data_IF_164681604648
#
_entry.id   IF_164681604648
#
_cell.length_a   1.000
_cell.length_b   1.000
_cell.length_c   1.000
_cell.angle_alpha   90.00
_cell.angle_beta   90.00
_cell.angle_gamma   90.00
#
_symmetry.space_group_name_H-M   'P 1'
#
loop_
_entity.id
_entity.type
_entity.pdbx_description
1 polymer ?
#
# COMPACT_ATOMS: atom_id res chain seq x y z
N UNK A 1 2.63 -76.98 -41.00
CA UNK A 1 2.86 -76.27 -39.15
C UNK A 1 3.23 -74.92 -38.99
N UNK A 2 1.82 -73.81 -38.90
CA UNK A 2 1.44 -72.76 -38.97
C UNK A 2 1.74 -72.01 -37.59
N UNK A 3 2.44 -71.41 -37.06
CA UNK A 3 2.83 -70.63 -35.85
C UNK A 3 1.37 -69.49 -35.84
N UNK A 4 0.78 -69.47 -34.78
CA UNK A 4 0.34 -68.18 -34.52
C UNK A 4 1.03 -66.75 -33.66
N UNK A 5 0.72 -66.00 -34.40
CA UNK A 5 1.11 -64.03 -33.78
C UNK A 5 0.55 -64.08 -33.14
N UNK A 6 1.01 -63.82 -31.41
CA UNK A 6 -0.03 -63.04 -30.14
C UNK A 6 0.55 -61.98 -30.99
N UNK A 7 -0.41 -60.95 -30.97
CA UNK A 7 -0.32 -59.56 -31.26
C UNK A 7 -0.89 -59.27 -29.35
N UNK A 8 0.67 -58.44 -28.42
CA UNK A 8 0.32 -57.82 -27.54
C UNK A 8 0.01 -56.36 -27.92
N UNK A 9 -1.28 -55.83 -27.47
CA UNK A 9 -1.89 -54.74 -27.81
C UNK A 9 -0.74 -53.97 -26.17
N UNK A 10 -0.13 -53.08 -26.58
CA UNK A 10 0.18 -52.15 -25.11
C UNK A 10 -0.91 -50.93 -24.74
N UNK A 11 -1.92 -51.42 -23.98
CA UNK A 11 -2.89 -49.94 -23.45
C UNK A 11 -1.72 -48.85 -22.92
N UNK A 12 -1.50 -47.80 -23.40
CA UNK A 12 -0.82 -46.75 -22.81
C UNK A 12 -1.82 -45.99 -21.87
N UNK A 13 -2.37 -46.65 -20.17
CA UNK A 13 -2.79 -45.21 -19.74
C UNK A 13 -2.14 -44.07 -19.76
N UNK A 14 -2.49 -42.94 -20.57
CA UNK A 14 -2.66 -41.43 -20.52
C UNK A 14 -3.31 -41.11 -19.30
N UNK A 15 -2.35 -40.92 -18.08
CA UNK A 15 -2.88 -40.26 -16.93
C UNK A 15 -2.61 -38.57 -17.03
N UNK A 16 -3.95 -38.57 -17.58
CA UNK A 16 -4.07 -36.92 -17.69
C UNK A 16 -3.63 -36.36 -16.19
N UNK A 17 -2.49 -36.03 -15.68
CA UNK A 17 -1.99 -35.05 -15.08
C UNK A 17 -3.07 -33.80 -14.94
N UNK A 18 -4.46 -33.87 -14.05
CA UNK A 18 -4.69 -32.72 -13.91
C UNK A 18 -4.11 -31.50 -13.39
N UNK A 19 -4.14 -30.33 -14.07
CA UNK A 19 -3.55 -29.14 -13.81
C UNK A 19 -3.75 -28.83 -12.51
N UNK A 20 -2.92 -28.49 -11.35
CA UNK A 20 -3.15 -27.96 -9.77
C UNK A 20 -4.16 -26.66 -10.82
N UNK A 21 -5.20 -26.65 -9.81
CA UNK A 21 -6.58 -25.83 -9.78
C UNK A 21 -5.54 -24.44 -9.23
N UNK A 22 -5.81 -23.42 -10.49
CA UNK A 22 -5.79 -22.12 -10.77
C UNK A 22 -5.31 -21.54 -9.03
N UNK A 23 -4.77 -21.06 -8.46
CA UNK A 23 -4.89 -20.20 -7.19
C UNK A 23 -5.55 -18.79 -7.19
N UNK A 24 -6.51 -18.67 -6.38
CA UNK A 24 -7.52 -17.57 -6.13
C UNK A 24 -6.29 -16.33 -5.12
N UNK A 25 -7.11 -15.26 -5.41
CA UNK A 25 -6.58 -14.01 -4.92
C UNK A 25 -7.41 -13.05 -4.03
N UNK A 26 -7.25 -12.89 -2.92
CA UNK A 26 -8.10 -11.71 -2.06
C UNK A 26 -7.09 -10.63 -1.56
N UNK A 27 -6.87 -9.37 -2.33
CA UNK A 27 -6.34 -8.03 -2.09
C UNK A 27 -7.23 -7.48 -1.08
N UNK A 28 -6.54 -7.16 -0.11
CA UNK A 28 -7.55 -6.58 1.01
C UNK A 28 -6.53 -5.18 1.16
N UNK A 29 -6.61 -4.08 0.85
CA UNK A 29 -5.66 -2.48 0.46
C UNK A 29 -6.34 -1.33 1.00
N UNK A 30 -5.43 -0.77 2.82
CA UNK A 30 -5.86 0.12 3.42
C UNK A 30 -5.68 1.39 2.84
N UNK A 31 -5.87 2.39 3.37
CA UNK A 31 -5.74 3.72 2.49
C UNK A 31 -5.11 4.70 4.00
N UNK A 32 -4.08 5.36 3.77
CA UNK A 32 -3.01 5.88 4.98
C UNK A 32 -3.05 5.05 6.03
N UNK A 33 -2.93 3.93 5.96
CA UNK A 33 -2.13 2.73 7.29
C UNK A 33 -0.76 2.81 7.30
N UNK A 34 -0.35 3.16 8.75
CA UNK A 34 0.98 3.67 8.77
C UNK A 34 1.69 1.87 9.48
N UNK A 35 2.78 0.89 9.09
CA UNK A 35 3.52 -0.18 9.17
C UNK A 35 3.46 -0.65 10.08
N UNK A 36 3.70 0.24 11.56
CA UNK A 36 3.48 0.59 13.16
C UNK A 36 2.65 0.11 13.55
N UNK A 37 1.41 0.02 12.97
CA UNK A 37 -0.11 -0.13 13.45
C UNK A 37 -0.71 -1.49 13.49
N UNK A 38 -0.01 -2.62 13.39
CA UNK A 38 -0.48 -3.98 13.85
C UNK A 38 0.18 -4.47 15.51
N UNK A 39 -0.69 -5.29 15.97
CA UNK A 39 0.06 -5.51 17.34
C UNK A 39 0.62 -6.69 17.25
N UNK A 40 0.49 -7.61 16.39
CA UNK A 40 1.47 -8.78 16.24
C UNK A 40 2.80 -8.42 15.35
N UNK A 41 3.13 -6.94 14.70
CA UNK A 41 4.17 -6.53 14.29
C UNK A 41 4.92 -5.10 15.64
N UNK A 42 4.55 -5.67 16.81
CA UNK A 42 5.33 -4.71 17.97
C UNK A 42 4.32 -3.78 18.21
N UNK A 43 3.11 -2.94 17.75
CA UNK A 43 2.38 -2.09 18.45
C UNK A 43 1.65 -2.92 19.40
N UNK A 44 2.65 -1.88 20.96
CA UNK A 44 1.91 -2.50 22.22
C UNK A 44 0.28 -2.11 22.81
N UNK A 45 -0.42 -0.79 21.62
CA UNK A 45 -1.61 -0.12 22.14
C UNK A 45 -2.81 -1.05 21.20
N UNK A 46 -2.42 -1.20 19.88
CA UNK A 46 -3.39 -0.92 19.31
C UNK A 46 -4.10 -3.00 19.04
N UNK A 47 -5.40 -2.96 18.94
CA UNK A 47 -5.85 -4.29 18.76
C UNK A 47 -6.54 -4.57 17.22
N UNK A 48 -5.50 -5.55 16.66
CA UNK A 48 -5.84 -5.72 15.25
C UNK A 48 -5.68 -7.47 15.24
N UNK A 49 -6.65 -8.36 16.16
CA UNK A 49 -6.45 -9.87 16.23
C UNK A 49 -6.65 -10.10 14.93
N UNK A 50 -7.05 -9.76 13.81
CA UNK A 50 -7.70 -10.36 12.67
C UNK A 50 -6.44 -10.39 11.73
N UNK A 51 -5.45 -9.17 11.64
CA UNK A 51 -4.68 -8.89 11.31
C UNK A 51 -3.16 -9.97 11.75
N UNK A 52 -3.76 -9.69 13.33
CA UNK A 52 -2.28 -10.38 13.88
C UNK A 52 -2.81 -12.00 13.48
N UNK A 53 -4.05 -12.89 13.36
CA UNK A 53 -4.42 -14.03 12.65
C UNK A 53 -3.52 -14.24 11.51
N UNK A 54 -3.61 -13.06 10.64
CA UNK A 54 -3.44 -13.00 8.79
C UNK A 54 -1.38 -13.06 8.82
N UNK A 55 -0.95 -12.32 9.90
CA UNK A 55 0.28 -12.35 10.09
C UNK A 55 1.54 -13.75 10.69
N UNK A 56 0.19 -14.56 11.18
CA UNK A 56 0.32 -16.03 11.81
C UNK A 56 0.15 -16.82 10.48
N UNK A 57 -0.39 -16.36 9.54
CA UNK A 57 -0.55 -17.20 8.64
C UNK A 57 0.55 -17.58 6.93
N UNK A 58 1.04 -16.38 7.27
CA UNK A 58 1.56 -16.19 6.17
C UNK A 58 3.41 -15.39 6.37
N UNK A 59 3.53 -14.85 5.41
CA UNK A 59 4.89 -13.49 5.78
C UNK A 59 4.81 -11.89 6.11
N UNK A 60 4.94 -11.68 7.22
CA UNK A 60 5.39 -10.01 6.77
C UNK A 60 6.29 -9.60 6.46
N UNK A 61 5.98 -8.82 5.46
CA UNK A 61 7.46 -7.81 5.20
C UNK A 61 7.58 -6.43 6.51
N UNK A 62 8.34 -6.39 6.93
CA UNK A 62 8.74 -5.08 7.90
C UNK A 62 9.33 -4.37 6.74
N UNK A 63 9.48 -4.30 5.93
CA UNK A 63 10.37 -3.36 4.61
C UNK A 63 9.79 -3.32 3.02
N UNK A 64 8.48 -3.27 3.65
CA UNK A 64 7.18 -2.86 2.28
C UNK A 64 7.07 -1.44 1.84
N UNK A 65 7.40 -0.71 1.13
CA UNK A 65 7.34 0.50 0.45
C UNK A 65 6.41 1.16 -0.49
N UNK A 66 5.79 2.39 -0.44
CA UNK A 66 5.04 2.72 -1.40
C UNK A 66 6.46 3.78 -2.34
N UNK A 67 6.38 4.00 -3.10
CA UNK A 67 7.88 4.73 -4.04
C UNK A 67 7.66 6.06 -3.92
N UNK A 68 6.64 6.22 -3.62
CA UNK A 68 6.70 8.34 -3.14
C UNK A 68 4.82 8.79 -4.09
N UNK A 69 5.10 10.29 -4.68
CA UNK A 69 3.81 10.98 -5.17
C UNK A 69 4.40 12.03 -5.71
N UNK A 70 3.42 12.02 -6.94
CA UNK A 70 3.53 12.97 -7.90
C UNK A 70 2.44 14.70 -7.68
N UNK A 71 1.69 14.71 -6.12
CA UNK A 71 0.73 15.40 -5.74
C UNK A 71 0.46 15.11 -4.46
N UNK A 72 -0.33 16.06 -3.92
CA UNK A 72 -0.71 15.94 -2.26
C UNK A 72 -1.37 14.87 -2.36
N UNK A 73 -2.03 14.48 -3.15
CA UNK A 73 -3.05 13.02 -2.65
C UNK A 73 -2.19 11.77 -3.69
N UNK A 74 -1.07 11.13 -2.28
CA UNK A 74 -0.14 10.24 -2.45
C UNK A 74 -1.02 8.59 -2.96
N UNK A 75 -1.78 8.95 -2.64
CA UNK A 75 -3.15 7.51 -2.70
C UNK A 75 -3.09 7.03 -4.76
N UNK A 76 -3.17 8.03 -5.47
CA UNK A 76 -3.49 8.28 -6.43
C UNK A 76 -2.20 7.38 -7.34
N UNK A 77 -1.19 7.99 -7.30
CA UNK A 77 0.33 7.27 -7.86
C UNK A 77 0.46 5.50 -7.10
N UNK A 78 0.38 5.83 -5.88
CA UNK A 78 -0.06 4.42 -5.15
C UNK A 78 -0.42 3.54 -5.77
N UNK A 79 -1.85 3.62 -6.10
CA UNK A 79 -2.18 2.77 -6.43
C UNK A 79 -2.19 2.58 -7.80
N UNK A 80 -1.72 3.45 -8.81
CA UNK A 80 -1.47 3.43 -9.97
C UNK A 80 -0.05 2.19 -9.92
N UNK A 81 0.70 3.03 -9.47
CA UNK A 81 1.88 2.31 -9.22
C UNK A 81 1.41 0.51 -9.56
N UNK A 82 0.62 0.30 -8.41
CA UNK A 82 0.45 -1.23 -7.70
C UNK A 82 -0.44 -1.87 -9.01
N UNK A 83 -0.91 -1.19 -9.35
CA UNK A 83 -1.98 -1.82 -10.36
C UNK A 83 -1.88 -1.76 -11.37
N UNK A 84 -0.46 -1.14 -11.71
CA UNK A 84 0.07 -1.18 -13.57
C UNK A 84 1.51 -2.03 -13.11
N UNK A 85 2.15 -1.73 -12.10
CA UNK A 85 3.87 -2.51 -11.81
C UNK A 85 4.63 -1.82 -12.76
N UNK A 86 4.22 -0.32 -12.21
CA UNK A 86 5.21 0.48 -13.03
C UNK A 86 5.68 1.23 -11.86
N UNK A 87 6.81 2.02 -11.97
CA UNK A 87 7.39 3.00 -11.36
C UNK A 87 6.87 4.55 -11.08
N UNK A 88 7.31 5.31 -10.87
CA UNK A 88 6.45 6.33 -9.97
C UNK A 88 6.72 7.49 -11.15
N UNK A 89 7.72 7.38 -12.00
CA UNK A 89 8.44 8.37 -13.05
C UNK A 89 7.64 7.82 -14.46
N UNK A 90 7.09 6.11 -14.78
CA UNK A 90 6.38 5.78 -15.18
C UNK A 90 5.11 5.18 -15.61
N UNK A 91 4.30 5.69 -14.26
CA UNK A 91 3.07 5.67 -14.28
C UNK A 91 2.20 6.43 -15.04
N UNK A 92 0.90 6.23 -15.67
CA UNK A 92 -0.02 7.03 -15.88
C UNK A 92 -1.37 6.68 -14.90
N UNK A 93 -1.55 7.90 -13.93
CA UNK A 93 -1.82 7.64 -13.02
C UNK A 93 -3.73 7.63 -12.61
N UNK A 94 -3.93 7.89 -14.12
CA UNK A 94 -5.29 7.41 -14.81
C UNK A 94 -5.64 5.78 -14.91
N UNK A 95 -4.76 5.47 -15.00
CA UNK A 95 -4.58 3.89 -15.63
C UNK A 95 -5.19 3.58 -16.80
N UNK A 96 -5.43 4.23 -17.61
CA UNK A 96 -5.53 4.51 -19.08
C UNK A 96 -4.55 4.20 -20.13
N UNK A 97 -3.38 4.27 -19.88
CA UNK A 97 -2.59 4.22 -21.48
C UNK A 97 -1.86 2.80 -21.30
N UNK A 98 -1.82 1.45 -19.96
CA UNK A 98 -1.21 0.67 -19.90
C UNK A 98 -2.09 -0.63 -19.06
N UNK A 99 -1.96 -1.74 -19.40
CA UNK A 99 -2.99 -2.98 -19.11
C UNK A 99 -2.29 -3.17 -17.46
N UNK A 100 -3.04 -3.04 -16.70
CA UNK A 100 -3.27 -3.08 -15.51
C UNK A 100 -3.18 -4.60 -14.99
N UNK A 101 -2.64 -5.18 -13.91
CA UNK A 101 -2.75 -6.38 -13.48
C UNK A 101 -4.08 -7.33 -13.47
N UNK A 102 -4.87 -6.48 -12.73
CA UNK A 102 -6.24 -6.89 -12.89
C UNK A 102 -6.79 -7.51 -13.88
N UNK A 103 -6.58 -6.47 -14.90
CA UNK A 103 -6.66 -7.00 -16.48
C UNK A 103 -5.96 -7.73 -16.94
N UNK A 104 -4.77 -8.10 -16.73
CA UNK A 104 -4.04 -9.40 -17.05
C UNK A 104 -4.66 -10.52 -16.54
N UNK A 105 -5.15 -10.79 -14.90
CA UNK A 105 -5.66 -11.71 -14.77
C UNK A 105 -7.23 -12.32 -15.23
N UNK A 106 -7.50 -11.11 -15.75
CA UNK A 106 -9.17 -11.51 -16.67
C UNK A 106 -8.44 -11.93 -18.18
N UNK A 107 -7.67 -12.00 -18.24
CA UNK A 107 -7.44 -12.34 -19.58
C UNK A 107 -6.77 -13.56 -19.46
N UNK A 108 -5.98 -14.02 -18.33
CA UNK A 108 -5.53 -15.07 -18.01
C UNK A 108 -7.07 -16.25 -17.66
N UNK A 109 -8.26 -16.01 -17.46
CA UNK A 109 -8.96 -16.88 -17.40
C UNK A 109 -9.88 -16.31 -15.77
N UNK A 110 -9.36 -15.89 -15.08
CA UNK A 110 -9.65 -15.31 -13.77
C UNK A 110 -10.81 -14.60 -13.66
N UNK A 111 -12.09 -14.66 -12.65
CA UNK A 111 -12.78 -13.77 -12.57
C UNK A 111 -12.74 -12.41 -11.68
N UNK A 112 -12.57 -11.33 -11.97
CA UNK A 112 -11.86 -10.57 -11.92
C UNK A 112 -13.26 -9.48 -10.80
N UNK A 113 -13.17 -9.15 -9.84
CA UNK A 113 -13.72 -8.37 -8.86
C UNK A 113 -13.50 -6.96 -8.36
N UNK A 114 -13.74 -6.12 -8.32
CA UNK A 114 -13.56 -4.79 -7.23
C UNK A 114 -14.48 -4.02 -6.21
N UNK A 115 -14.14 -4.05 -4.86
CA UNK A 115 -14.89 -3.12 -4.03
C UNK A 115 -14.05 -1.95 -3.24
N UNK A 116 -14.86 -1.06 -3.49
CA UNK A 116 -14.62 0.38 -2.09
C UNK A 116 -13.72 1.46 -3.21
N UNK A 117 -12.92 1.96 -2.55
CA UNK A 117 -11.81 3.35 -2.94
C UNK A 117 -11.22 3.07 -5.10
N UNK A 118 -11.80 3.49 -5.22
CA UNK A 118 -11.29 3.51 -6.45
C UNK A 118 -10.75 5.25 -6.97
N UNK A 119 -9.47 5.19 -6.76
CA UNK A 119 -8.99 6.87 -6.67
C UNK A 119 -7.93 7.28 -8.36
N UNK A 120 -8.01 6.67 -8.94
CA UNK A 120 -7.54 6.31 -10.71
C UNK A 120 -8.17 7.01 -11.48
N UNK A 121 -9.63 6.85 -11.45
CA UNK A 121 -10.61 8.19 -12.12
C UNK A 121 -11.25 6.86 -12.43
N UNK A 122 -13.44 6.92 -12.91
CA UNK A 122 -13.92 5.95 -13.28
C UNK A 122 -13.77 5.41 -14.65
N UNK A 123 -12.97 5.81 -15.60
CA UNK A 123 -12.95 5.29 -17.28
C UNK A 123 -11.99 3.83 -16.79
N UNK A 124 -11.12 4.35 -16.20
CA UNK A 124 -9.83 2.79 -16.06
C UNK A 124 -10.78 1.30 -15.11
N UNK A 125 -11.81 1.73 -14.67
CA UNK A 125 -12.83 0.41 -14.18
C UNK A 125 -12.82 -0.67 -14.74
N UNK A 126 -14.07 -0.41 -15.93
CA UNK A 126 -13.84 -1.03 -16.91
C UNK A 126 -12.64 -2.08 -17.23
N UNK A 127 -11.42 -1.12 -17.71
CA UNK A 127 -10.27 -2.09 -18.27
C UNK A 127 -9.38 -2.67 -16.81
N UNK A 128 -9.88 -2.90 -16.07
CA UNK A 128 -9.05 -3.20 -15.04
C UNK A 128 -9.71 -4.56 -14.61
N UNK A 129 -11.32 -4.38 -14.32
CA UNK A 129 -12.03 -5.11 -13.79
C UNK A 129 -13.13 -5.48 -14.30
N UNK A 130 -13.91 -6.99 -14.66
CA UNK A 130 -14.99 -7.71 -15.25
C UNK A 130 -16.21 -7.00 -14.52
N UNK A 131 -16.07 -7.01 -13.04
CA UNK A 131 -17.24 -6.47 -12.00
C UNK A 131 -17.06 -5.66 -10.96
N UNK A 132 -17.53 -4.81 -10.93
CA UNK A 132 -16.93 -3.74 -9.72
C UNK A 132 -18.43 -3.18 -8.70
N UNK A 133 -18.36 -3.05 -7.58
CA UNK A 133 -19.35 -2.76 -6.59
C UNK A 133 -19.05 -2.10 -5.27
N UNK A 134 -19.68 -1.11 -4.84
CA UNK A 134 -19.83 0.10 -4.12
C UNK A 134 -18.18 0.88 -4.43
N UNK A 135 -18.24 1.33 -5.55
CA UNK A 135 -17.18 2.14 -6.12
C UNK A 135 -16.84 3.35 -5.26
N UNK A 136 -16.20 4.40 -4.62
CA UNK A 136 -16.11 5.32 -4.33
C UNK A 136 -14.94 5.77 -4.89
N UNK A 137 -14.99 6.60 -6.37
CA UNK A 137 -14.12 7.20 -7.03
C UNK A 137 -13.38 8.12 -6.73
N UNK A 138 -13.99 9.37 -5.33
CA UNK A 138 -13.12 10.22 -4.56
C UNK A 138 -11.96 10.06 -3.88
N UNK A 139 -10.95 11.06 -3.54
CA UNK A 139 -10.20 10.89 -2.71
C UNK A 139 -10.16 10.84 -1.08
N UNK A 140 -11.57 11.63 -0.76
CA UNK A 140 -11.67 11.66 0.71
C UNK A 140 -13.63 12.09 0.64
N UNK A 141 -14.28 11.00 1.33
CA UNK A 141 -15.24 11.57 2.09
C UNK A 141 -15.42 11.26 3.80
N UNK A 142 -16.67 11.92 4.39
CA UNK A 142 -17.50 10.67 5.36
C UNK A 142 -17.91 9.80 5.08
N UNK A 143 -16.88 8.50 6.11
CA UNK A 143 -16.88 7.05 5.20
C UNK A 143 -18.84 6.87 5.53
N UNK A 144 -19.28 7.41 6.54
CA UNK A 144 -21.01 7.24 6.47
C UNK A 144 -21.76 7.54 5.68
N UNK A 145 -21.27 8.67 4.99
CA UNK A 145 -21.98 9.24 3.60
C UNK A 145 -21.41 9.55 2.64
N UNK A 146 -20.27 7.72 1.86
CA UNK A 146 -19.82 8.50 0.95
C UNK A 146 -20.51 7.78 -0.04
N UNK A 147 -20.16 8.93 -1.38
CA UNK A 147 -21.01 8.65 -3.02
C UNK A 147 -20.54 7.41 -3.21
N UNK A 148 -21.31 6.47 -3.53
CA UNK A 148 -20.99 5.66 -4.27
C UNK A 148 -21.55 4.90 -5.84
N UNK A 149 -21.30 3.83 -6.71
CA UNK A 149 -21.76 3.61 -7.48
C UNK A 149 -21.20 2.14 -8.03
N UNK A 150 -21.99 1.34 -8.78
CA UNK A 150 -21.78 0.01 -9.26
C UNK A 150 -21.19 -0.20 -10.51
N UNK A 151 -20.36 -0.66 -11.05
CA UNK A 151 -20.10 -1.32 -12.65
C UNK A 151 -21.26 -1.96 -12.83
N UNK A 152 -21.92 -1.50 -14.14
CA UNK A 152 -23.32 -2.23 -14.85
C UNK A 152 -22.02 -3.05 -15.54
N UNK A 153 -22.46 -4.40 -16.54
CA UNK A 153 -22.42 -5.11 -17.37
C UNK A 153 -21.72 -4.53 -18.64
N UNK A 154 -22.24 -3.28 -19.18
CA UNK A 154 -21.74 -2.43 -19.81
C UNK A 154 -20.39 -1.74 -19.99
N UNK A 155 -20.15 -2.28 -18.73
CA UNK A 155 -18.71 -0.91 -18.19
C UNK A 155 -19.18 0.58 -17.44
N UNK A 156 -20.59 1.25 -17.44
CA UNK A 156 -20.76 1.92 -17.34
C UNK A 156 -20.87 2.19 -15.65
N UNK A 157 -20.81 3.37 -14.87
CA UNK A 157 -21.49 3.28 -13.39
C UNK A 157 -22.66 3.94 -13.48
N UNK A 158 -23.54 3.46 -12.58
CA UNK A 158 -24.51 3.55 -11.80
C UNK A 158 -24.67 5.13 -11.52
N UNK A 159 -25.64 5.93 -11.70
CA UNK A 159 -25.61 7.10 -11.13
C UNK A 159 -25.40 6.73 -9.14
N UNK A 160 -24.71 7.90 -9.01
CA UNK A 160 -23.96 7.53 -7.41
C UNK A 160 -25.50 7.84 -6.46
N UNK A 161 -25.26 6.86 -5.34
CA UNK A 161 -25.51 6.59 -4.22
C UNK A 161 -24.95 7.25 -3.00
N UNK A 162 -25.95 7.55 -2.09
CA UNK A 162 -25.30 7.52 -0.37
C UNK A 162 -24.81 6.23 0.09
N UNK A 163 -24.15 5.80 0.71
CA UNK A 163 -23.84 4.22 0.87
C UNK A 163 -24.67 4.34 2.22
N UNK A 164 -25.44 2.88 2.27
CA UNK A 164 -26.39 3.18 3.29
C UNK A 164 -25.62 2.64 5.09
N UNK A 165 -24.35 2.32 4.75
CA UNK A 165 -23.42 1.67 6.11
C UNK A 165 -22.42 2.64 5.86
N UNK A 166 -21.60 2.38 6.88
CA UNK A 166 -19.98 2.57 6.46
C UNK A 166 -19.48 2.11 5.28
N UNK A 167 -18.65 2.75 4.42
CA UNK A 167 -18.23 3.02 3.04
C UNK A 167 -17.13 1.51 3.44
N UNK A 168 -16.57 1.29 4.30
CA UNK A 168 -15.19 -0.63 4.40
C UNK A 168 -16.36 -1.19 4.75
N UNK A 169 -17.28 -0.66 5.58
CA UNK A 169 -18.30 -2.04 5.69
C UNK A 169 -19.13 -2.52 4.12
N UNK A 170 -19.86 -1.58 3.87
CA UNK A 170 -20.48 -1.99 2.68
C UNK A 170 -19.74 -3.12 1.72
N UNK A 171 -18.28 -2.15 1.45
CA UNK A 171 -17.59 -2.90 0.47
C UNK A 171 -17.08 -4.03 0.59
N UNK A 172 -17.49 -4.41 2.10
CA UNK A 172 -16.75 -5.65 2.77
C UNK A 172 -17.99 -6.65 2.25
N UNK A 173 -19.49 -5.93 2.85
CA UNK A 173 -20.47 -7.13 2.40
C UNK A 173 -20.60 -7.30 0.93
N UNK A 174 -20.32 -6.39 -0.10
CA UNK A 174 -20.60 -7.06 -1.55
C UNK A 174 -19.05 -7.89 -1.79
N UNK A 175 -17.93 -7.67 -1.02
CA UNK A 175 -16.86 -9.03 -1.17
C UNK A 175 -17.15 -10.15 -0.98
N UNK A 176 -18.19 -10.39 0.13
CA UNK A 176 -18.25 -11.64 0.61
C UNK A 176 -19.57 -12.02 -0.03
N UNK A 177 -20.22 -11.43 -0.63
CA UNK A 177 -21.07 -11.67 -1.68
C UNK A 177 -20.69 -12.08 -2.51
N UNK A 178 -19.91 -11.27 -3.42
CA UNK A 178 -18.58 -12.13 -4.04
C UNK A 178 -18.09 -13.18 -4.12
N UNK A 179 -17.24 -13.34 -3.01
CA UNK A 179 -16.63 -14.87 -2.17
C UNK A 179 -17.71 -15.87 -2.68
N UNK A 180 -18.98 -15.64 -2.05
CA UNK A 180 -19.95 -16.12 -1.75
C UNK A 180 -20.11 -17.56 -3.31
N UNK A 181 -20.35 -16.27 -4.20
CA UNK A 181 -21.32 -16.59 -5.53
C UNK A 181 -19.80 -17.25 -6.28
N UNK A 182 -18.81 -17.79 -5.51
CA UNK A 182 -17.75 -18.95 -6.77
C UNK A 182 -18.04 -19.95 -6.25
N UNK A 183 -17.88 -20.69 -7.27
CA UNK A 183 -18.63 -22.46 -6.99
C UNK A 183 -16.83 -22.94 -7.05
N UNK A 184 -15.45 -22.18 -7.18
CA UNK A 184 -14.55 -22.31 -6.83
C UNK A 184 -13.73 -23.83 -8.59
N UNK A 185 -14.74 -23.33 -9.38
CA UNK A 185 -14.22 -23.71 -10.81
C UNK A 185 -13.31 -23.40 -11.61
N UNK A 186 -13.71 -21.84 -11.54
CA UNK A 186 -12.82 -20.69 -12.03
C UNK A 186 -12.15 -19.86 -11.02
N UNK A 187 -10.91 -19.76 -10.83
CA UNK A 187 -10.22 -19.37 -10.06
C UNK A 187 -10.53 -17.72 -10.10
N UNK A 188 -10.43 -16.59 -9.23
CA UNK A 188 -10.75 -15.04 -9.19
C UNK A 188 -9.53 -14.33 -8.22
N UNK A 189 -9.86 -13.08 -8.99
CA UNK A 189 -9.07 -12.30 -7.94
C UNK A 189 -9.85 -10.96 -8.02
N UNK A 190 -10.36 -10.88 -6.51
CA UNK A 190 -11.23 -10.04 -5.56
C UNK A 190 -10.21 -8.56 -4.89
N UNK A 191 -10.50 -7.42 -5.39
CA UNK A 191 -9.69 -6.35 -4.52
C UNK A 191 -10.72 -5.65 -4.02
N UNK A 192 -10.37 -5.62 -2.74
CA UNK A 192 -11.38 -5.23 -1.43
C UNK A 192 -10.30 -3.64 -0.98
N UNK A 193 -10.68 -2.41 -1.73
CA UNK A 193 -9.99 -1.21 -1.46
C UNK A 193 -11.04 -0.24 0.11
N UNK A 194 -10.17 -0.27 1.23
CA UNK A 194 -11.18 0.32 2.50
C UNK A 194 -10.41 1.89 1.49
N UNK A 195 -11.37 2.71 1.92
CA UNK A 195 -10.62 4.45 2.41
C UNK A 195 -10.80 4.55 3.26
N UNK A 196 -10.51 3.76 4.19
CA UNK A 196 -10.24 3.77 5.62
C UNK A 196 -8.32 3.80 6.00
N UNK A 197 -7.54 3.19 6.94
CA UNK A 197 -7.87 4.87 7.83
C UNK A 197 -8.07 6.56 7.75
N UNK A 198 -7.73 7.16 6.45
CA UNK A 198 -7.92 7.79 5.87
C UNK A 198 -8.63 8.93 6.85
N UNK A 199 -8.17 9.97 7.30
CA UNK A 199 -9.07 11.32 7.43
C UNK A 199 -10.48 11.20 6.87
N UNK A 200 -11.60 11.65 7.53
CA UNK A 200 -12.12 11.65 8.70
C UNK A 200 -11.89 10.48 9.54
N UNK A 201 -11.36 10.16 10.67
CA UNK A 201 -11.33 8.79 11.49
C UNK A 201 -12.93 9.24 12.26
N UNK A 202 -13.97 8.69 10.78
CA UNK A 202 -15.27 8.34 12.24
C UNK A 202 -15.19 6.62 11.68
N UNK A 203 -15.96 5.25 12.67
CA UNK A 203 -16.39 4.56 12.81
C UNK A 203 -17.58 4.85 13.22
N UNK A 204 -18.53 3.21 12.98
CA UNK A 204 -20.02 3.34 13.23
C UNK A 204 -20.73 3.71 14.68
N UNK A 205 -21.05 4.42 15.33
CA UNK A 205 -21.63 4.47 16.46
C UNK A 205 -21.81 2.97 17.18
N UNK A 206 -21.47 3.12 18.92
CA UNK A 206 -21.51 1.62 18.99
C UNK A 206 -20.23 0.76 18.69
N UNK A 207 -19.30 1.49 18.00
CA UNK A 207 -18.44 0.32 17.97
C UNK A 207 -17.16 -0.04 19.07
N UNK A 208 -17.45 -1.01 19.70
CA UNK A 208 -17.09 -1.66 21.08
C UNK A 208 -15.24 -1.44 21.19
N UNK A 209 -14.51 -1.07 20.40
CA UNK A 209 -13.11 -0.61 20.60
C UNK A 209 -13.24 0.75 20.80
N UNK A 210 -12.39 1.08 22.02
CA UNK A 210 -11.79 2.44 21.87
C UNK A 210 -10.85 2.47 22.99
N UNK A 211 -10.40 3.84 22.44
CA UNK A 211 -8.82 3.94 23.28
C UNK A 211 -8.73 5.64 23.92
N UNK A 212 -8.07 5.51 25.10
CA UNK A 212 -8.19 6.34 26.24
C UNK A 212 -6.95 7.73 25.47
N UNK A 213 -6.85 8.93 24.77
CA UNK A 213 -5.93 9.50 24.28
C UNK A 213 -4.89 9.62 25.33
N UNK A 214 -5.08 9.51 26.70
CA UNK A 214 -4.08 9.67 27.65
C UNK A 214 -3.02 8.71 27.27
N UNK A 215 -3.48 7.53 27.05
CA UNK A 215 -2.52 5.94 27.31
C UNK A 215 -1.93 5.82 25.82
N UNK A 216 -2.41 6.78 25.10
CA UNK A 216 -1.36 6.64 23.54
C UNK A 216 -0.28 7.54 23.62
N UNK A 217 1.13 6.27 23.73
CA UNK A 217 2.23 7.02 23.17
C UNK A 217 2.36 7.87 22.09
N UNK A 218 3.16 8.86 22.30
CA UNK A 218 3.09 9.72 21.55
C UNK A 218 4.69 9.24 20.17
N UNK A 219 4.65 8.96 19.18
CA UNK A 219 5.77 8.30 17.79
C UNK A 219 7.41 8.61 18.90
N UNK A 220 7.87 8.12 18.78
CA UNK A 220 9.29 8.43 18.75
C UNK A 220 9.93 9.49 18.25
N UNK A 221 9.62 9.56 17.11
CA UNK A 221 10.20 11.13 16.51
C UNK A 221 9.19 12.21 16.49
N UNK A 222 8.06 11.76 17.58
CA UNK A 222 7.58 13.60 17.76
C UNK A 222 7.92 14.87 17.95
N UNK A 223 7.85 15.92 16.68
CA UNK A 223 8.30 17.02 17.46
C UNK A 223 6.99 18.01 16.98
N UNK A 224 6.83 19.18 17.66
CA UNK A 224 5.86 19.82 17.68
C UNK A 224 5.89 20.54 16.34
N UNK A 225 6.72 20.55 15.51
CA UNK A 225 6.99 21.53 14.53
C UNK A 225 8.54 21.07 13.33
N UNK A 226 8.45 20.25 12.08
CA UNK A 226 9.19 20.08 11.27
C UNK A 226 10.44 21.37 11.48
N UNK A 227 11.61 20.88 11.71
CA UNK A 227 12.71 21.51 11.28
C UNK A 227 12.91 22.29 10.33
N UNK A 228 12.72 22.33 9.24
CA UNK A 228 12.72 23.36 8.51
C UNK A 228 11.58 22.90 7.35
N UNK A 229 11.72 23.95 6.17
CA UNK A 229 10.91 23.84 4.85
C UNK A 229 11.04 22.45 4.21
N UNK A 230 10.50 21.36 3.66
CA UNK A 230 10.43 20.16 3.54
C UNK A 230 9.36 20.30 2.01
N UNK A 231 9.26 21.94 1.54
CA UNK A 231 7.95 22.09 0.49
C UNK A 231 6.72 21.53 0.11
N UNK A 232 6.12 21.05 1.45
CA UNK A 232 5.27 20.78 1.85
C UNK A 232 4.32 21.16 3.08
N UNK A 233 4.87 22.41 3.87
CA UNK A 233 4.82 22.42 5.07
C UNK A 233 2.65 23.06 5.43
N UNK A 234 2.46 23.69 4.23
CA UNK A 234 1.01 23.88 4.48
C UNK A 234 0.13 23.01 3.45
N UNK A 235 0.45 21.93 2.70
CA UNK A 235 -0.31 21.12 2.23
C UNK A 235 -2.29 21.00 2.91
N UNK A 236 -3.16 20.33 2.48
CA UNK A 236 -4.18 20.45 3.08
C UNK A 236 -4.10 19.38 4.10
N UNK A 237 -3.20 18.29 3.90
CA UNK A 237 -3.10 17.31 5.31
C UNK A 237 -2.15 18.01 6.62
N UNK A 238 -1.27 18.76 6.50
CA UNK A 238 -0.76 19.80 7.48
C UNK A 238 -1.76 20.05 8.19
N UNK A 239 -2.74 20.92 7.04
CA UNK A 239 -3.15 21.88 8.29
C UNK A 239 -4.42 21.47 9.06
N UNK A 240 -4.55 20.03 9.28
CA UNK A 240 -5.69 19.31 10.35
C UNK A 240 -5.60 19.53 11.32
N UNK A 241 -4.14 19.66 12.08
CA UNK A 241 -3.66 20.63 13.09
C UNK A 241 -2.63 21.96 13.30
N UNK A 242 -3.14 22.33 14.05
CA UNK A 242 -2.32 23.75 14.52
C UNK A 242 -1.03 23.71 14.69
N UNK A 243 -0.17 24.69 14.15
CA UNK A 243 1.39 24.71 14.87
C UNK A 243 1.47 25.09 16.04
N UNK A 244 2.68 25.34 16.96
CA UNK A 244 3.08 23.22 17.07
C UNK A 244 2.00 22.76 16.91
N UNK A 245 2.13 21.75 17.26
CA UNK A 245 1.75 20.04 17.28
C UNK A 245 1.07 19.84 18.67
N UNK A 246 0.14 20.40 19.61
CA UNK A 246 0.02 20.01 20.78
C UNK A 246 0.39 18.58 21.02
N UNK A 247 0.86 17.93 21.95
CA UNK A 247 0.72 16.23 22.40
C UNK A 247 -0.43 16.00 22.25
N UNK A 248 -1.60 16.62 23.13
CA UNK A 248 -2.60 16.31 23.47
C UNK A 248 -3.08 16.12 22.19
N UNK A 249 -3.10 17.06 21.58
CA UNK A 249 -4.07 16.71 20.48
C UNK A 249 -3.29 15.73 19.13
N UNK A 250 -2.68 15.45 19.04
CA UNK A 250 -1.64 14.20 18.42
C UNK A 250 -2.28 13.19 19.06
N UNK A 251 -2.21 12.80 20.40
CA UNK A 251 -2.51 11.69 21.17
C UNK A 251 -4.23 11.60 21.22
N UNK A 252 -4.92 12.27 20.87
CA UNK A 252 -6.22 12.35 20.35
C UNK A 252 -6.71 11.49 18.95
N UNK A 253 -5.17 12.46 17.91
CA UNK A 253 -5.82 12.02 16.64
C UNK A 253 -5.48 10.35 16.55
N UNK A 254 -4.16 10.56 17.21
CA UNK A 254 -4.06 8.94 17.42
C UNK A 254 -4.69 7.75 17.82
N UNK A 255 -5.45 8.61 18.97
CA UNK A 255 -6.27 7.40 19.43
C UNK A 255 -7.58 7.17 18.68
N UNK A 256 -8.01 8.06 17.91
CA UNK A 256 -9.38 7.77 16.53
C UNK A 256 -8.57 6.61 15.97
N UNK A 257 -7.69 7.48 15.53
CA UNK A 257 -6.90 6.59 14.12
C UNK A 257 -6.67 5.47 14.63
N UNK A 258 -6.23 4.66 15.38
CA UNK A 258 -6.47 3.76 15.93
C UNK A 258 -7.66 2.70 15.90
N UNK A 259 -8.58 3.69 16.63
CA UNK A 259 -10.21 2.95 16.38
C UNK A 259 -10.53 2.89 15.39
N UNK A 260 -9.79 3.30 14.30
CA UNK A 260 -10.27 3.51 12.74
C UNK A 260 -9.71 1.83 12.32
N UNK A 261 -8.46 1.97 12.57
CA UNK A 261 -7.73 0.62 12.16
C UNK A 261 -8.29 -0.63 12.73
N UNK A 262 -8.57 -0.12 14.28
CA UNK A 262 -9.42 -2.00 14.91
C UNK A 262 -10.74 -2.20 14.01
N UNK A 263 -11.82 -0.92 13.42
CA UNK A 263 -12.68 -1.73 13.01
C UNK A 263 -12.08 -1.97 11.66
N UNK A 264 -11.02 -1.72 10.81
CA UNK A 264 -10.67 -1.99 9.33
C UNK A 264 -10.26 -3.62 9.81
N UNK A 265 -10.24 -3.65 10.68
CA UNK A 265 -9.40 -5.51 11.19
C UNK A 265 -10.68 -6.18 11.43
N UNK A 266 -11.51 -5.75 11.74
CA UNK A 266 -13.26 -6.55 12.19
C UNK A 266 -13.56 -6.90 10.52
N UNK A 267 -13.05 -6.16 9.86
CA UNK A 267 -13.82 -6.37 8.13
C UNK A 267 -12.98 -6.75 7.58
N UNK A 268 -11.32 -6.93 8.13
CA UNK A 268 -10.43 -8.21 7.17
C UNK A 268 -10.99 -9.62 8.30
N UNK A 269 -10.88 -9.64 9.09
CA UNK A 269 -11.71 -10.47 9.88
C UNK A 269 -12.67 -11.43 9.03
N UNK A 270 -13.96 -11.05 9.08
CA UNK A 270 -15.18 -11.11 8.38
C UNK A 270 -14.56 -11.66 6.95
N UNK A 271 -13.67 -11.23 6.15
CA UNK A 271 -13.08 -11.67 4.74
C UNK A 271 -12.51 -13.16 4.85
N UNK A 272 -11.65 -13.48 6.48
CA UNK A 272 -11.02 -14.20 6.41
C UNK A 272 -11.38 -15.53 7.06
N UNK A 273 -12.78 -15.07 7.59
CA UNK A 273 -13.69 -16.26 8.12
C UNK A 273 -14.53 -16.64 6.61
N UNK A 274 -14.70 -16.07 5.67
CA UNK A 274 -14.99 -16.15 4.59
C UNK A 274 -14.47 -17.14 4.08
N UNK A 275 -13.54 -16.84 3.60
CA UNK A 275 -12.48 -17.54 2.56
C UNK A 275 -12.70 -19.29 3.22
N UNK A 276 -11.89 -18.72 4.59
CA UNK A 276 -11.89 -20.29 5.83
C UNK A 276 -13.10 -21.24 5.55
N UNK A 277 -14.00 -20.81 5.95
CA UNK A 277 -15.56 -21.53 5.40
C UNK A 277 -15.53 -21.99 3.69
N UNK A 278 -14.97 -21.30 2.73
CA UNK A 278 -15.12 -22.20 1.37
C UNK A 278 -14.35 -22.98 0.70
N UNK A 279 -15.21 -23.63 -0.25
CA UNK A 279 -14.25 -24.95 -0.73
C UNK A 279 -13.15 -24.57 -1.51
N UNK A 280 -12.90 -23.02 -1.40
CA UNK A 280 -11.12 -22.87 -2.26
C UNK A 280 -10.46 -22.39 -0.93
N UNK A 281 -10.74 -22.28 0.05
CA UNK A 281 -9.72 -22.05 1.02
C UNK A 281 -8.43 -22.48 1.10
N UNK A 282 -8.39 -23.65 0.81
CA UNK A 282 -6.68 -24.18 0.84
C UNK A 282 -5.77 -23.26 -0.18
N UNK A 283 -6.63 -23.15 -1.59
CA UNK A 283 -6.14 -22.66 -2.99
C UNK A 283 -6.73 -21.15 -2.78
N UNK A 284 -6.19 -20.53 -1.66
CA UNK A 284 -6.52 -18.82 -1.90
C UNK A 284 -5.34 -18.05 -1.12
N UNK A 285 -4.69 -17.10 -2.15
CA UNK A 285 -3.69 -16.32 -1.55
C UNK A 285 -4.66 -15.15 -0.74
N UNK A 286 -4.64 -14.40 0.15
CA UNK A 286 -4.65 -13.42 0.98
C UNK A 286 -3.56 -12.52 1.14
N UNK A 287 -3.67 -11.10 0.17
CA UNK A 287 -2.80 -10.30 0.66
C UNK A 287 -3.44 -8.77 1.50
N UNK A 288 -2.58 -8.54 2.50
CA UNK A 288 -3.19 -7.28 3.20
C UNK A 288 -1.96 -6.16 2.56
N UNK A 289 -2.25 -5.11 2.14
CA UNK A 289 -1.46 -3.84 2.22
C UNK A 289 -2.16 -2.53 2.58
N UNK A 290 -1.30 -1.70 2.16
CA UNK A 290 -1.97 -0.29 2.33
C UNK A 290 -0.63 0.72 1.37
N UNK A 291 -1.92 1.82 0.78
CA UNK A 291 -0.84 2.39 -0.39
C UNK A 291 0.12 3.56 0.11
N UNK A 292 -0.42 3.71 1.17
CA UNK A 292 0.50 4.69 2.23
C UNK A 292 0.82 4.32 3.68
N UNK A 293 1.81 5.03 4.32
CA UNK A 293 1.65 5.99 5.56
C UNK A 293 1.50 6.93 5.81
N UNK A 294 1.16 7.88 7.07
CA UNK A 294 1.01 8.69 7.16
C UNK A 294 2.03 9.59 8.54
N UNK A 295 2.02 10.44 8.84
CA UNK A 295 2.89 11.02 10.21
C UNK A 295 2.18 10.99 11.09
N UNK A 296 1.28 11.68 11.15
CA UNK A 296 0.20 11.27 12.85
C UNK A 296 1.08 11.98 14.26
N UNK A 297 1.86 13.02 13.98
CA UNK A 297 2.80 14.09 14.98
C UNK A 297 4.51 13.64 14.35
N UNK A 298 4.87 12.55 13.44
CA UNK A 298 6.54 12.20 13.64
C UNK A 298 6.71 12.99 12.88
N UNK A 299 8.25 13.56 13.32
CA UNK A 299 8.71 14.55 12.53
C UNK A 299 8.25 16.32 12.41
N UNK A 300 7.14 16.27 13.59
CA UNK A 300 6.45 17.61 13.42
C UNK A 300 5.36 17.74 12.34
N UNK A 301 5.16 16.65 11.50
CA UNK A 301 4.21 16.71 11.01
C UNK A 301 2.83 15.87 10.97
N UNK A 302 2.21 15.96 9.60
CA UNK A 302 0.66 15.48 10.02
C UNK A 302 0.17 14.42 8.62
N UNK A 303 0.31 15.07 7.72
CA UNK A 303 0.51 13.95 6.59
C UNK A 303 1.57 13.41 5.62
N UNK A 304 0.97 13.19 4.36
CA UNK A 304 1.83 11.83 4.08
C UNK A 304 3.08 12.41 2.99
N UNK A 305 3.09 13.70 2.54
CA UNK A 305 3.90 14.36 1.70
C UNK A 305 4.81 14.30 2.12
N UNK A 306 5.84 13.27 2.64
CA UNK A 306 7.26 13.68 2.79
C UNK A 306 7.81 11.70 2.84
N UNK A 307 9.01 12.23 2.65
CA UNK A 307 9.66 10.43 2.33
C UNK A 307 10.46 9.38 3.89
N UNK A 308 9.94 9.84 4.87
CA UNK A 308 10.19 9.19 6.22
C UNK A 308 9.60 7.99 6.05
N UNK A 309 10.11 7.02 6.84
CA UNK A 309 9.77 5.67 7.18
C UNK A 309 8.15 5.79 7.11
N UNK A 310 7.82 6.66 8.27
CA UNK A 310 6.25 6.23 8.85
C UNK A 310 5.50 6.74 8.09
N UNK A 311 6.05 7.20 6.68
CA UNK A 311 4.91 7.97 5.56
C UNK A 311 4.92 6.56 4.24
N UNK A 312 6.63 6.30 3.89
CA UNK A 312 6.87 5.46 2.68
C UNK A 312 6.66 4.16 3.00
N UNK A 313 6.93 3.41 4.36
CA UNK A 313 6.76 2.03 4.39
C UNK A 313 5.29 2.22 5.06
N UNK A 314 4.72 0.83 4.08
CA UNK A 314 3.51 -0.04 4.99
C UNK A 314 3.46 -1.31 5.14
N UNK A 315 1.92 -1.82 5.90
CA UNK A 315 2.27 -3.19 5.84
C UNK A 315 1.96 -3.91 4.22
N UNK A 316 2.55 -5.23 4.25
CA UNK A 316 2.65 -5.51 3.53
C UNK A 316 2.68 -7.36 4.36
N UNK A 317 1.32 -7.88 4.17
CA UNK A 317 1.32 -9.49 4.30
C UNK A 317 0.55 -10.37 3.43
N UNK A 318 1.21 -11.70 3.03
CA UNK A 318 0.81 -11.88 2.24
C UNK A 318 0.52 -13.79 2.96
N UNK A 319 -0.51 -14.69 2.89
CA UNK A 319 -0.34 -15.59 3.30
C UNK A 319 -1.35 -16.49 2.25
N UNK A 320 -1.26 -18.00 2.05
CA UNK A 320 -1.74 -18.91 0.98
C UNK A 320 -1.04 -20.05 0.69
N UNK A 321 -1.03 -21.01 0.19
CA UNK A 321 -0.40 -22.04 -0.97
C UNK A 321 0.70 -21.85 -1.09
N UNK A 322 1.85 -22.26 -1.00
CA UNK A 322 3.38 -22.16 -1.42
C UNK A 322 3.71 -21.52 -0.16
N UNK A 323 3.39 -20.62 0.22
CA UNK A 323 4.04 -19.19 1.54
C UNK A 323 4.37 -20.12 2.87
N UNK A 324 5.73 -19.24 3.52
CA UNK A 324 5.55 -19.81 4.56
C UNK A 324 5.00 -18.93 5.83
N UNK A 325 5.21 -20.01 6.58
CA UNK A 325 4.01 -19.68 7.95
C UNK A 325 4.48 -18.99 8.93
N UNK A 326 3.86 -18.17 9.55
CA UNK A 326 4.29 -17.14 10.75
C UNK A 326 5.61 -16.75 10.78
N UNK A 327 6.36 -16.24 9.80
CA UNK A 327 7.48 -15.54 9.26
C UNK A 327 7.24 -13.91 9.13
N UNK A 328 8.33 -13.36 9.33
CA UNK A 328 8.79 -11.90 9.07
C UNK A 328 9.87 -11.76 8.03
N UNK A 329 9.96 -10.84 6.96
CA UNK A 329 11.10 -11.12 6.08
C UNK A 329 11.32 -9.21 6.32
N UNK A 330 12.93 -9.34 6.26
CA UNK A 330 13.30 -7.92 6.33
C UNK A 330 13.63 -7.38 4.84
N UNK A 331 13.21 -8.34 3.84
CA UNK A 331 13.44 -7.93 2.20
C UNK A 331 12.79 -6.92 1.43
N UNK A 332 13.74 -5.75 1.46
CA UNK A 332 12.86 -4.66 0.73
C UNK A 332 12.21 -4.51 -0.36
N UNK A 333 11.21 -4.26 -0.56
CA UNK A 333 10.40 -4.50 -1.39
C UNK A 333 9.71 -2.95 -1.87
N UNK A 334 8.94 -2.80 -3.05
CA UNK A 334 8.06 -1.83 -3.49
C UNK A 334 6.69 -2.62 -3.28
N UNK A 335 5.64 -1.74 -3.04
CA UNK A 335 4.20 -2.28 -3.16
C UNK A 335 3.65 -2.61 -4.29
N UNK A 336 5.03 -2.42 -5.81
CA UNK A 336 4.34 -3.08 -7.07
C UNK A 336 5.11 -3.68 -7.36
N UNK A 337 5.86 -4.44 -6.24
CA UNK A 337 6.63 -6.11 -6.69
C UNK A 337 5.31 -6.92 -6.43
N UNK A 338 4.42 -6.56 -5.61
CA UNK A 338 3.26 -7.98 -5.38
C UNK A 338 2.55 -8.04 -6.28
N UNK A 339 2.13 -7.69 -7.41
CA UNK A 339 1.85 -7.77 -8.15
C UNK A 339 2.51 -9.10 -9.48
N UNK A 340 3.20 -8.53 -9.79
CA UNK A 340 4.11 -9.46 -10.54
C UNK A 340 4.69 -10.68 -9.61
N UNK A 341 4.88 -10.73 -8.54
CA UNK A 341 5.04 -11.68 -7.32
C UNK A 341 3.59 -12.62 -7.65
N UNK A 342 2.49 -11.71 -7.34
CA UNK A 342 1.11 -12.64 -7.35
C UNK A 342 0.90 -13.20 -8.70
N UNK A 343 1.19 -12.59 -9.76
CA UNK A 343 1.25 -13.28 -11.46
C UNK A 343 2.16 -14.45 -11.57
N UNK A 344 3.37 -14.53 -11.00
CA UNK A 344 4.36 -15.78 -10.76
C UNK A 344 4.21 -16.77 -10.06
N UNK A 345 2.94 -17.04 -9.04
CA UNK A 345 2.56 -17.85 -8.43
C UNK A 345 1.25 -18.30 -9.12
N UNK A 346 0.46 -17.30 -9.66
CA UNK A 346 -0.69 -17.92 -9.89
C UNK A 346 -0.59 -18.29 -12.10
N UNK A 347 0.58 -17.92 -12.48
CA UNK A 347 0.87 -18.28 -13.63
C UNK A 347 0.22 -17.60 -14.57
N UNK A 348 0.43 -16.21 -14.01
CA UNK A 348 -0.28 -15.14 -14.95
C UNK A 348 1.21 -14.23 -15.15
N UNK A 349 0.82 -14.41 -16.61
CA UNK A 349 1.27 -13.41 -17.52
C UNK A 349 1.31 -11.94 -17.04
N UNK A 350 2.46 -11.22 -17.05
CA UNK A 350 2.91 -9.87 -16.66
C UNK A 350 2.56 -8.70 -17.53
N UNK A 351 1.59 -7.94 -17.33
CA UNK A 351 1.80 -6.54 -18.14
C UNK A 351 2.57 -6.46 -18.62
N UNK A 352 3.16 -6.36 -20.64
CA UNK A 352 4.33 -5.81 -21.37
C UNK A 352 5.38 -4.73 -20.64
N UNK A 353 4.91 -3.93 -19.99
CA UNK A 353 5.19 -2.83 -19.63
C UNK A 353 5.49 -2.87 -18.01
N UNK A 354 5.48 -3.77 -17.15
CA UNK A 354 5.28 -4.20 -15.85
C UNK A 354 6.52 -3.96 -15.08
N UNK A 355 6.93 -3.08 -14.35
CA UNK A 355 8.60 -2.91 -13.41
C UNK A 355 8.85 -3.48 -12.43
N UNK A 356 8.06 -3.95 -11.74
CA UNK A 356 8.19 -4.79 -10.78
C UNK A 356 8.89 -5.97 -10.54
N UNK A 357 9.73 -5.75 -9.17
CA UNK A 357 10.26 -7.32 -9.30
C UNK A 357 9.48 -8.11 -8.78
N UNK A 358 9.44 -9.40 -9.02
CA UNK A 358 8.59 -10.58 -8.41
C UNK A 358 9.61 -11.28 -7.20
N UNK A 359 9.21 -11.43 -6.02
CA UNK A 359 9.58 -11.81 -5.01
C UNK A 359 8.84 -13.06 -4.42
N UNK A 360 8.73 -14.03 -4.89
CA UNK A 360 8.20 -15.30 -4.38
C UNK A 360 9.42 -15.79 -4.07
N UNK A 361 10.21 -15.84 -4.23
CA UNK A 361 11.35 -16.58 -3.62
C UNK A 361 11.46 -16.27 -2.07
N UNK A 362 11.46 -14.99 -1.87
CA UNK A 362 10.70 -14.48 -0.30
C UNK A 362 9.76 -14.88 0.21
N UNK A 363 8.57 -15.25 -0.51
CA UNK A 363 7.27 -15.58 0.05
C UNK A 363 7.77 -17.45 0.64
N UNK A 364 8.86 -18.10 -0.17
CA UNK A 364 9.06 -19.37 0.58
C UNK A 364 10.13 -19.62 1.59
N UNK A 365 11.07 -18.52 1.09
CA UNK A 365 12.68 -18.50 2.25
C UNK A 365 12.44 -16.80 2.57
N UNK A 366 11.96 -16.34 3.77
CA UNK A 366 12.22 -15.17 4.15
C UNK A 366 13.39 -14.41 4.22
N UNK A 367 14.44 -15.25 4.65
CA UNK A 367 15.79 -14.82 4.53
C UNK A 367 16.38 -14.37 3.09
N UNK A 368 15.82 -14.81 2.02
CA UNK A 368 16.45 -14.65 0.94
C UNK A 368 15.69 -12.89 0.67
N UNK A 369 17.26 -12.10 0.02
CA UNK A 369 16.86 -10.68 -0.46
C UNK A 369 15.93 -10.27 -1.43
N UNK A 370 15.35 -9.07 -1.26
CA UNK A 370 14.27 -8.89 -3.07
C UNK A 370 15.41 -7.51 -3.25
N UNK A 371 15.10 -6.49 -3.31
CA UNK A 371 15.87 -5.33 -4.03
C UNK A 371 16.91 -4.82 -3.37
N UNK A 372 18.28 -4.50 -3.58
CA UNK A 372 19.42 -3.99 -2.84
C UNK A 372 19.27 -2.56 -2.49
N UNK A 373 18.65 -1.65 -2.78
CA UNK A 373 18.25 -0.70 -2.51
C UNK A 373 17.17 -0.11 -3.34
N UNK A 374 16.27 1.11 -2.62
CA UNK A 374 14.87 1.46 -3.11
C UNK A 374 15.39 3.29 -3.30
N UNK A 375 14.50 3.48 -4.31
CA UNK A 375 14.69 5.43 -4.46
C UNK A 375 13.47 5.83 -4.63
N UNK A 376 13.43 6.86 -3.98
CA UNK A 376 11.64 7.45 -3.17
C UNK A 376 11.75 8.99 -3.97
N UNK A 377 10.77 9.67 -4.70
CA UNK A 377 10.49 10.67 -5.37
C UNK A 377 8.80 11.51 -4.52
N UNK A 378 8.69 12.78 -4.25
CA UNK A 378 8.04 13.72 -4.22
C UNK A 378 8.05 14.61 -4.73
N UNK A 379 7.18 14.65 -5.79
CA UNK A 379 7.47 15.77 -6.69
C UNK A 379 8.87 15.98 -6.68
N UNK A 380 9.44 17.64 -7.37
CA UNK A 380 10.71 17.92 -7.32
C UNK A 380 11.34 17.98 -6.12
N UNK A 381 10.41 17.82 -5.16
CA UNK A 381 10.44 18.61 -4.08
C UNK A 381 11.16 17.57 -3.05
N UNK A 382 11.11 16.43 -2.98
CA UNK A 382 12.04 15.38 -2.24
C UNK A 382 12.52 14.28 -3.00
N UNK A 383 13.54 13.79 -2.74
CA UNK A 383 14.27 12.69 -3.98
C UNK A 383 14.95 11.87 -2.37
N UNK A 384 15.14 10.58 -2.56
CA UNK A 384 15.29 9.67 -1.24
C UNK A 384 16.14 8.20 -2.02
N UNK A 385 17.34 7.45 -1.27
CA UNK A 385 17.35 6.04 -1.17
C UNK A 385 17.66 5.75 -0.15
N UNK A 386 17.91 4.76 0.24
CA UNK A 386 17.35 3.41 1.16
C UNK A 386 18.37 2.26 0.45
N UNK A 387 19.67 1.99 1.13
CA UNK A 387 20.54 0.90 1.05
C UNK A 387 19.99 -0.53 1.62
N UNK A 388 19.11 -0.69 2.70
CA UNK A 388 18.52 -1.54 4.00
C UNK A 388 19.82 -0.95 5.30
N UNK A 389 20.51 -0.56 5.52
CA UNK A 389 20.97 0.35 6.76
C UNK A 389 20.91 2.05 6.29
N UNK A 390 21.29 2.46 5.46
CA UNK A 390 21.66 4.20 5.26
C UNK A 390 20.35 4.55 4.34
N UNK A 391 19.59 5.29 4.81
CA UNK A 391 18.64 6.30 4.28
C UNK A 391 18.86 7.59 3.86
N UNK A 392 19.40 8.15 2.20
CA UNK A 392 19.40 9.14 2.50
C UNK A 392 18.57 10.35 1.93
N UNK A 393 17.50 11.31 2.51
CA UNK A 393 16.54 12.30 1.64
C UNK A 393 17.20 13.49 1.09
N UNK A 394 17.23 14.07 0.45
CA UNK A 394 17.44 15.25 -0.51
C UNK A 394 16.52 16.03 -0.97
N UNK A 395 16.66 17.44 -0.29
CA UNK A 395 15.46 18.28 -0.57
C UNK A 395 16.09 19.34 -1.66
N UNK A 396 15.87 19.56 -2.78
CA UNK A 396 16.47 19.87 -3.97
C UNK A 396 16.10 21.80 -3.55
N UNK A 397 15.19 22.36 -3.48
CA UNK A 397 14.31 23.29 -3.13
C UNK A 397 15.31 24.44 -1.72
N UNK A 398 15.97 23.53 -1.14
CA UNK A 398 16.40 24.23 0.30
C UNK A 398 17.77 23.63 0.05
N UNK A 399 18.35 23.18 -0.80
CA UNK A 399 19.82 22.87 -0.95
C UNK A 399 19.73 22.09 0.44
N UNK A 400 19.45 20.70 1.23
CA UNK A 400 19.47 20.27 2.36
C UNK A 400 19.56 18.96 1.99
N UNK A 401 19.91 17.98 2.55
CA UNK A 401 20.43 16.56 2.98
C UNK A 401 20.08 16.21 4.12
N UNK A 402 19.66 14.95 4.12
CA UNK A 402 19.82 14.41 5.35
C UNK A 402 20.55 12.58 5.37
N UNK A 403 20.92 12.16 6.40
CA UNK A 403 21.29 11.01 6.46
C UNK A 403 21.08 10.35 7.71
N UNK A 404 20.45 8.85 7.83
CA UNK A 404 20.12 7.89 8.58
C UNK A 404 20.53 6.84 9.07
N UNK A 405 20.91 6.39 9.62
CA UNK A 405 20.93 4.69 10.13
C UNK A 405 19.98 4.23 10.90
N UNK A 406 19.20 3.83 9.44
CA UNK A 406 17.81 2.76 10.04
C UNK A 406 18.13 1.66 10.93
N UNK A 407 19.33 0.82 10.83
CA UNK A 407 19.80 -0.11 11.66
C UNK A 407 19.84 0.55 13.23
N UNK A 408 20.43 1.45 13.52
CA UNK A 408 20.49 2.07 14.37
C UNK A 408 19.69 3.13 15.30
N UNK A 409 18.74 3.80 14.11
CA UNK A 409 17.76 4.44 14.71
C UNK A 409 16.36 4.74 13.37
N UNK A 410 16.20 3.45 13.35
CA UNK A 410 14.42 2.87 12.87
C UNK A 410 13.12 4.00 12.86
N UNK A 411 13.34 4.54 13.40
CA UNK A 411 12.83 5.95 13.38
C UNK A 411 13.22 7.50 13.01
N UNK A 412 14.29 7.67 12.79
CA UNK A 412 14.65 8.43 12.16
C UNK A 412 14.92 9.90 12.46
N UNK A 413 15.03 9.56 13.79
CA UNK A 413 15.38 10.58 15.13
C UNK A 413 16.49 11.29 15.00
N UNK A 414 17.57 11.24 14.50
CA UNK A 414 18.95 11.54 14.47
C UNK A 414 19.44 12.00 12.95
N UNK A 415 19.47 12.86 12.36
CA UNK A 415 20.02 13.58 11.12
C UNK A 415 22.05 13.43 11.62
N UNK A 416 22.25 12.54 10.59
CA UNK A 416 23.87 12.03 10.62
C UNK A 416 24.70 13.04 9.41
N UNK A 417 23.80 14.08 8.84
CA UNK A 417 24.52 14.53 7.29
C UNK A 417 25.03 15.62 7.74
N UNK A 418 25.71 16.01 8.98
CA UNK A 418 26.19 17.29 9.35
C UNK A 418 27.42 16.67 9.71
N UNK A 419 27.84 15.09 9.97
CA UNK A 419 28.70 14.53 10.51
C UNK A 419 29.50 14.07 9.52
N UNK A 420 31.36 14.41 9.20
CA UNK A 420 32.18 14.70 8.68
C UNK A 420 32.57 13.31 7.88
N UNK A 421 32.66 12.17 9.13
CA UNK A 421 32.78 11.02 8.63
C UNK A 421 31.73 10.55 7.65
N UNK A 422 30.68 11.00 7.71
CA UNK A 422 29.45 10.40 6.26
C UNK A 422 29.74 11.37 5.04
N UNK A 423 30.71 12.25 4.84
CA UNK A 423 30.58 12.90 3.38
C UNK A 423 31.40 12.36 2.71
N UNK A 424 31.89 11.14 2.78
CA UNK A 424 31.86 10.12 1.38
C UNK A 424 30.70 9.32 1.08
N UNK A 425 29.83 8.70 2.13
CA UNK A 425 28.89 8.20 1.95
C UNK A 425 27.55 8.79 1.34
N UNK A 426 27.35 10.59 1.72
CA UNK A 426 26.45 11.00 1.42
C UNK A 426 26.78 11.37 -0.19
N UNK A 427 27.94 11.82 -0.91
CA UNK A 427 28.27 11.72 -2.02
C UNK A 427 28.56 10.42 -2.58
N UNK A 428 28.41 9.60 -2.00
CA UNK A 428 28.40 8.21 -3.09
C UNK A 428 26.78 7.79 -3.35
N UNK A 429 26.09 8.09 -2.12
CA UNK A 429 24.50 7.71 -2.05
C UNK A 429 23.38 8.40 -3.52
N UNK A 430 24.41 9.87 -2.99
CA UNK A 430 23.58 11.15 -4.16
C UNK A 430 24.33 10.93 -5.32
N UNK A 431 25.16 10.33 -5.91
CA UNK A 431 25.73 9.90 -7.25
C UNK A 431 24.93 8.85 -7.25
N UNK A 432 24.58 7.44 -6.68
CA UNK A 432 23.74 6.74 -6.94
C UNK A 432 22.42 6.76 -6.84
N UNK A 433 21.42 7.63 -6.36
CA UNK A 433 20.31 8.50 -6.54
C UNK A 433 20.40 8.72 -7.73
N UNK A 434 21.23 9.66 -8.07
CA UNK A 434 21.09 10.33 -9.67
C UNK A 434 20.80 9.57 -10.71
N UNK A 435 21.78 8.74 -10.62
CA UNK A 435 22.17 7.76 -11.54
C UNK A 435 20.93 6.36 -11.44
N UNK A 436 20.41 6.07 -10.85
CA UNK A 436 18.55 5.38 -10.40
C UNK A 436 17.89 6.40 -11.06
N UNK A 437 17.64 7.19 -10.86
CA UNK A 437 16.82 8.47 -11.06
C UNK A 437 16.40 8.58 -12.66
N UNK A 438 18.02 9.16 -13.40
CA UNK A 438 17.96 8.58 -14.27
C UNK A 438 17.46 7.70 -15.43
N UNK A 439 18.22 6.24 -15.01
CA UNK A 439 17.59 5.12 -15.36
C UNK A 439 16.32 4.72 -15.38
N UNK A 440 15.66 5.31 -14.45
CA UNK A 440 13.80 5.14 -14.20
C UNK A 440 13.48 6.19 -15.21
N UNK A 441 13.66 7.06 -15.88
CA UNK A 441 13.35 8.30 -16.75
C UNK A 441 13.04 9.42 -15.64
N UNK A 442 13.00 9.56 -14.42
CA UNK A 442 13.07 10.35 -13.46
C UNK A 442 14.10 11.93 -13.72
N UNK A 443 14.39 13.04 -14.20
CA UNK A 443 15.11 14.29 -14.86
C UNK A 443 15.04 15.02 -13.98
N UNK A 444 14.53 14.90 -12.93
CA UNK A 444 14.60 16.35 -11.77
C UNK A 444 16.17 16.14 -10.98
N UNK A 445 16.25 17.94 -11.15
CA UNK A 445 17.54 17.50 -10.43
C UNK A 445 17.46 17.36 -8.86
N UNK A 446 18.95 17.40 -8.69
CA UNK A 446 19.27 16.37 -6.93
C UNK A 446 19.29 18.30 -6.43
N UNK A 447 19.50 19.44 -7.42
CA UNK A 447 19.47 20.97 -6.75
C UNK A 447 19.20 21.31 -7.35
N UNK A 448 18.12 22.54 -6.92
CA UNK A 448 17.09 23.20 -7.76
C UNK A 448 18.37 24.33 -8.20
N UNK A 449 17.39 25.20 -9.58
CA UNK A 449 18.30 26.31 -10.01
C UNK A 449 17.94 27.31 -9.03
N UNK A 450 16.80 27.47 -8.32
CA UNK A 450 17.06 28.60 -7.39
C UNK A 450 16.83 27.75 -6.17
N UNK A 451 17.61 28.21 -5.09
CA UNK A 451 17.71 27.50 -3.37
C UNK A 451 16.69 28.82 -2.77
N UNK A 452 15.70 28.43 -1.79
CA UNK A 452 15.19 29.21 -0.76
C UNK A 452 15.87 28.83 0.35
N UNK A 453 15.15 29.91 1.26
CA UNK A 453 15.56 29.40 2.81
C UNK A 453 14.95 28.27 3.22
N UNK A 454 15.77 27.56 3.87
CA UNK A 454 15.25 26.04 4.86
C UNK A 454 14.24 27.08 5.73
N UNK A 455 14.58 27.68 6.58
CA UNK A 455 13.76 28.27 7.54
C UNK A 455 12.27 28.43 6.91
N UNK A 456 11.71 27.74 8.01
CA UNK A 456 10.34 27.49 8.19
C UNK A 456 9.23 28.46 9.18
N UNK A 457 8.36 29.49 9.22
CA UNK A 457 7.40 30.09 9.99
C UNK A 457 5.96 29.60 10.07
N UNK A 458 5.76 28.76 10.88
CA UNK A 458 4.12 28.00 10.46
C UNK A 458 3.30 29.80 10.98
N UNK A 459 2.15 29.29 9.76
CA UNK A 459 0.98 30.31 9.88
C UNK A 459 0.36 30.51 11.50
N UNK A 460 0.21 31.88 11.31
CA UNK A 460 -0.44 32.17 12.85
C UNK A 460 -1.71 31.69 12.66
N UNK A 461 -2.42 31.51 11.47
CA UNK A 461 -3.82 31.54 11.07
C UNK A 461 -4.02 29.99 10.59
N UNK A 462 -4.39 29.03 11.18
CA UNK A 462 -4.54 27.81 10.25
C UNK A 462 -6.08 28.10 9.58
N UNK A 463 -5.61 27.87 7.88
CA UNK A 463 -7.20 27.99 7.46
C UNK A 463 -8.18 27.66 7.48
N UNK A 464 -9.45 27.52 7.25
CA UNK A 464 -10.41 26.04 7.79
C UNK A 464 -10.33 24.97 6.36
N UNK A 465 -10.10 23.82 6.85
CA UNK A 465 -10.09 22.78 5.47
C UNK A 465 -11.08 22.97 4.52
N UNK A 466 -10.47 23.70 3.26
CA UNK A 466 -11.88 23.95 2.07
C UNK A 466 -11.86 25.27 1.70
N UNK A 467 -11.16 26.00 2.53
CA UNK A 467 -11.35 27.65 1.62
C UNK A 467 -10.25 27.36 0.81
N UNK A 468 -10.17 27.76 -0.44
CA UNK A 468 -9.60 28.35 -1.34
C UNK A 468 -9.02 29.72 -0.97
N UNK A 469 -7.60 28.92 -1.41
CA UNK A 469 -6.44 30.56 -0.81
C UNK A 469 -4.87 30.17 -0.52
N UNK A 470 -4.55 29.35 -1.09
CA UNK A 470 -2.72 29.34 -1.54
C UNK A 470 -3.02 28.76 -3.01
#
# INVERSE_FOLDING_TARGET
MSLPRLLVALLAAVVSLAAAPATNVVFIFADDQRADTIAALGNPVIKTPNLDRLVKRGVAFTRAYMQGGNGGATCVPSRAMLLSGRSLAQIDEKLLKHQTWPSAFGAAGYATFAAGKWHNGPPSIPKSFQQAKVLFVGGMANPLKAPTSDMLPTGKLTPSKISPKHLCEEATDETLAFLKSQDGKKPFFSYLAFDGPHDPHIVPEGFPIDYAPASIPLPPNFLPQHPFDNGEMVVRDEQLMKWPRPEADVKTMLAEYYRYVSFLDVQVGRVLDAVDASPFAANTIIVYAADSGVARGSHGLIGKQNLYEHSMRVPLIVAGPGIAVDKRSDAMCYLFDVMPTLGKLCGVTAPKDSQGSECSAVLKDPSKPARPFLMFGYKSLQKALNDGRWKLIRYPHVDRTQLFDLQADPYETKDLAAQPEHAERIKAMLAKLGSEMKADGDNDPLTAEKIVPAEWKAPTKVPKPGQKGF
#
